data_IF_576837950046
#
_entry.id   IF_576837950046
#
_cell.length_a   1.000
_cell.length_b   1.000
_cell.length_c   1.000
_cell.angle_alpha   90.00
_cell.angle_beta   90.00
_cell.angle_gamma   90.00
#
_symmetry.space_group_name_H-M   'P 1'
#
loop_
_entity.id
_entity.type
_entity.pdbx_description
1 polymer ?
#
# COMPACT_ATOMS: atom_id res chain seq x y z
N UNK A 1 11.41 -0.65 4.19
CA UNK A 1 11.01 -1.79 4.55
C UNK A 1 11.94 -2.84 5.80
N UNK A 2 11.15 -3.36 6.37
CA UNK A 2 12.32 -3.86 7.76
C UNK A 2 12.94 -5.71 7.38
N UNK A 3 14.29 -5.53 7.75
CA UNK A 3 14.92 -6.69 7.29
C UNK A 3 14.14 -7.99 7.21
N UNK A 4 13.44 -8.09 8.36
CA UNK A 4 12.59 -9.30 8.86
C UNK A 4 11.93 -8.82 7.89
N UNK A 5 10.83 -7.91 7.64
CA UNK A 5 9.88 -8.41 6.51
C UNK A 5 10.25 -8.25 4.74
N UNK A 6 11.57 -8.19 4.68
CA UNK A 6 11.85 -8.27 3.60
C UNK A 6 12.67 -9.46 3.09
N UNK A 7 12.84 -10.22 4.15
CA UNK A 7 13.27 -11.34 4.26
C UNK A 7 12.63 -12.38 3.54
N UNK A 8 11.33 -12.41 4.38
CA UNK A 8 10.58 -13.33 4.50
C UNK A 8 9.36 -12.44 3.39
N UNK A 9 8.93 -11.70 2.89
CA UNK A 9 8.77 -11.52 1.20
C UNK A 9 9.42 -12.04 0.27
N UNK A 10 10.77 -12.14 0.16
CA UNK A 10 11.55 -12.43 -0.60
C UNK A 10 11.69 -14.00 -1.00
N UNK A 11 11.33 -14.75 0.31
CA UNK A 11 11.35 -16.22 0.66
C UNK A 11 9.60 -16.59 0.18
N UNK A 12 8.98 -16.02 0.64
CA UNK A 12 7.47 -16.38 0.05
C UNK A 12 7.21 -16.44 -1.28
N UNK A 13 8.07 -14.91 -2.09
CA UNK A 13 7.56 -14.71 -3.55
C UNK A 13 8.88 -15.41 -4.63
N UNK A 14 10.04 -16.12 -3.68
CA UNK A 14 10.99 -17.00 -4.63
C UNK A 14 9.77 -18.06 -4.45
N UNK A 15 9.26 -18.75 -3.21
CA UNK A 15 8.70 -20.11 -3.28
C UNK A 15 7.21 -20.07 -4.11
N UNK A 16 6.32 -18.85 -4.10
CA UNK A 16 5.60 -18.84 -5.11
C UNK A 16 5.83 -18.41 -6.23
N UNK A 17 7.37 -18.08 -6.88
CA UNK A 17 7.80 -18.04 -8.36
C UNK A 17 8.20 -19.97 -8.27
N UNK A 18 8.74 -20.29 -7.75
CA UNK A 18 8.66 -22.13 -8.08
C UNK A 18 7.54 -22.60 -7.97
N UNK A 19 7.01 -22.66 -7.63
CA UNK A 19 5.46 -23.74 -7.44
C UNK A 19 4.86 -23.25 -8.42
N UNK A 20 4.43 -22.01 -8.92
CA UNK A 20 4.16 -21.50 -10.22
C UNK A 20 4.46 -21.74 -11.49
N UNK A 21 5.98 -21.47 -11.09
CA UNK A 21 6.50 -22.73 -12.46
C UNK A 21 6.60 -23.78 -13.06
N UNK A 22 6.36 -24.12 -11.57
CA UNK A 22 6.40 -25.73 -11.93
C UNK A 22 4.93 -26.21 -12.20
N UNK A 23 3.80 -25.57 -11.65
CA UNK A 23 2.31 -25.72 -11.83
C UNK A 23 1.61 -25.36 -13.27
N UNK A 24 2.25 -24.15 -13.53
CA UNK A 24 2.55 -23.33 -15.18
C UNK A 24 2.44 -24.57 -16.14
N UNK A 25 4.26 -25.56 -15.57
CA UNK A 25 4.93 -26.44 -16.40
C UNK A 25 3.89 -27.57 -16.69
N UNK A 26 3.53 -28.17 -15.62
CA UNK A 26 2.54 -29.11 -16.12
C UNK A 26 1.21 -28.65 -16.54
N UNK A 27 0.46 -27.83 -17.10
CA UNK A 27 -0.30 -26.85 -17.32
C UNK A 27 -0.15 -27.23 -19.03
N UNK A 28 0.98 -26.34 -19.32
CA UNK A 28 1.45 -25.95 -20.89
C UNK A 28 1.69 -27.38 -21.33
N UNK A 29 2.67 -28.65 -20.61
CA UNK A 29 3.32 -29.21 -21.45
C UNK A 29 2.85 -30.77 -21.29
N UNK A 30 1.66 -30.50 -19.99
CA UNK A 30 1.08 -32.08 -19.90
C UNK A 30 2.49 -33.08 -19.57
N UNK A 31 3.41 -32.81 -19.01
CA UNK A 31 4.58 -34.12 -18.34
C UNK A 31 4.32 -34.81 -17.56
N UNK A 32 3.15 -34.47 -16.50
CA UNK A 32 3.51 -34.93 -15.19
C UNK A 32 2.53 -36.44 -15.60
N UNK A 33 3.07 -37.65 -15.07
CA UNK A 33 2.41 -38.70 -15.12
C UNK A 33 0.82 -38.61 -14.39
N UNK A 34 -0.09 -38.91 -14.77
CA UNK A 34 -1.74 -38.86 -14.13
C UNK A 34 -2.19 -37.27 -14.17
N UNK A 35 -1.41 -36.18 -15.05
CA UNK A 35 -2.59 -35.16 -14.72
C UNK A 35 -3.99 -35.76 -15.56
N UNK A 36 -4.71 -35.35 -15.13
CA UNK A 36 -5.91 -35.65 -15.16
C UNK A 36 -7.39 -34.66 -16.38
N UNK A 37 -6.36 -33.74 -16.24
CA UNK A 37 -6.71 -32.87 -17.35
C UNK A 37 -5.75 -32.28 -18.18
N UNK A 38 -5.28 -33.34 -19.06
CA UNK A 38 -4.44 -32.52 -20.19
C UNK A 38 -5.54 -31.48 -20.96
N UNK A 39 -4.92 -30.41 -20.97
CA UNK A 39 -5.29 -29.72 -22.38
C UNK A 39 -4.73 -30.20 -24.16
N UNK A 40 -5.81 -30.38 -24.78
CA UNK A 40 -5.35 -30.53 -26.05
C UNK A 40 -4.68 -29.88 -26.91
N UNK A 41 -4.00 -28.16 -26.41
CA UNK A 41 -2.99 -27.50 -26.51
C UNK A 41 -2.27 -26.29 -25.21
N UNK A 42 -1.30 -26.05 -25.36
CA UNK A 42 -1.15 -25.03 -24.53
C UNK A 42 -1.91 -23.81 -24.53
N UNK A 43 -2.61 -23.54 -25.51
CA UNK A 43 -3.64 -22.52 -25.77
C UNK A 43 -4.86 -22.37 -25.14
N UNK A 44 -5.17 -23.81 -24.96
CA UNK A 44 -6.46 -23.92 -24.27
C UNK A 44 -6.43 -24.03 -22.86
N UNK A 45 -4.86 -23.62 -21.74
CA UNK A 45 -5.40 -23.05 -20.77
C UNK A 45 -5.59 -21.95 -20.21
N UNK A 46 -5.30 -20.77 -21.65
CA UNK A 46 -6.14 -19.60 -21.55
C UNK A 46 -7.47 -19.36 -21.43
N UNK A 47 -8.22 -20.13 -21.23
CA UNK A 47 -9.56 -20.25 -21.34
C UNK A 47 -10.29 -20.06 -19.92
N UNK A 48 -8.61 -20.99 -19.06
CA UNK A 48 -9.38 -20.57 -17.24
C UNK A 48 -8.81 -19.50 -16.64
N UNK A 49 -9.75 -18.82 -16.26
CA UNK A 49 -9.39 -18.27 -15.06
C UNK A 49 -8.32 -18.15 -14.37
N UNK A 50 -8.47 -19.21 -13.38
CA UNK A 50 -6.97 -19.76 -12.34
C UNK A 50 -5.84 -19.88 -13.47
N UNK A 51 -5.62 -20.38 -14.98
CA UNK A 51 -4.60 -20.25 -15.35
C UNK A 51 -3.89 -18.97 -15.56
N UNK A 52 -4.83 -17.83 -15.75
CA UNK A 52 -4.23 -16.42 -16.15
C UNK A 52 -4.32 -15.53 -14.63
N UNK A 53 -5.00 -15.98 -13.35
CA UNK A 53 -4.82 -15.31 -12.72
C UNK A 53 -3.03 -15.75 -11.54
N UNK A 54 -3.21 -17.20 -12.02
CA UNK A 54 -1.55 -17.99 -11.17
C UNK A 54 -0.47 -17.17 -12.43
N UNK A 55 -0.82 -16.96 -13.88
CA UNK A 55 0.18 -16.29 -14.89
C UNK A 55 0.53 -14.66 -14.15
N UNK A 56 -0.50 -13.86 -14.04
CA UNK A 56 -0.24 -12.88 -13.57
C UNK A 56 0.58 -12.72 -11.66
N UNK A 57 -0.02 -13.95 -10.98
CA UNK A 57 0.84 -14.19 -9.72
C UNK A 57 2.36 -14.29 -9.85
N UNK A 58 2.71 -14.98 -11.19
CA UNK A 58 3.98 -15.59 -11.21
C UNK A 58 4.98 -14.12 -11.96
N UNK A 59 3.93 -13.08 -12.64
CA UNK A 59 4.54 -12.04 -13.08
C UNK A 59 4.74 -11.18 -12.47
N UNK A 60 3.54 -10.97 -11.83
CA UNK A 60 3.58 -10.08 -10.29
C UNK A 60 4.56 -10.49 -9.10
N UNK A 61 4.96 -11.25 -8.62
CA UNK A 61 5.91 -11.92 -8.05
C UNK A 61 7.73 -11.74 -8.48
N UNK A 62 7.93 -12.42 -9.56
CA UNK A 62 8.72 -12.01 -10.08
C UNK A 62 9.32 -10.29 -9.80
N UNK A 63 7.95 -9.49 -10.24
CA UNK A 63 8.48 -8.27 -10.49
C UNK A 63 8.42 -7.42 -9.12
N UNK A 64 7.65 -7.99 -7.91
CA UNK A 64 7.81 -7.55 -6.73
C UNK A 64 9.38 -7.62 -6.18
N UNK A 65 9.53 -9.17 -6.47
CA UNK A 65 11.18 -9.81 -5.71
C UNK A 65 12.05 -8.61 -6.45
N UNK A 66 12.11 -8.07 -7.73
CA UNK A 66 13.17 -7.46 -8.29
C UNK A 66 13.64 -6.18 -7.78
N UNK A 67 11.82 -5.74 -7.73
CA UNK A 67 11.93 -4.14 -7.17
C UNK A 67 11.87 -4.32 -5.48
N UNK A 68 11.70 -5.34 -4.94
CA UNK A 68 12.16 -5.35 -3.51
C UNK A 68 13.41 -4.90 -3.20
N UNK A 69 14.25 -5.93 -3.84
CA UNK A 69 15.73 -6.10 -4.15
C UNK A 69 15.77 -4.50 -4.07
N UNK A 70 16.21 -3.63 -5.21
CA UNK A 70 16.70 -3.14 -5.64
C UNK A 70 16.34 -1.56 -4.68
N UNK A 71 14.46 -1.55 -4.23
CA UNK A 71 14.14 -0.59 -3.01
C UNK A 71 15.02 -0.83 -1.32
N UNK A 72 15.41 -2.07 -1.33
CA UNK A 72 16.38 -1.98 -0.12
C UNK A 72 17.11 -2.23 -0.09
N UNK A 73 18.05 -2.73 -1.26
CA UNK A 73 19.17 -1.58 -1.42
C UNK A 73 19.34 0.20 -1.31
N UNK A 74 18.86 0.07 -2.34
CA UNK A 74 18.68 1.57 -2.43
C UNK A 74 17.58 2.52 -0.96
N UNK A 75 17.82 1.71 -0.16
CA UNK A 75 17.18 2.38 0.96
C UNK A 75 16.04 3.35 0.81
N UNK A 76 15.22 2.86 -0.41
CA UNK A 76 14.03 3.63 -1.03
C UNK A 76 12.68 2.73 -1.03
N UNK A 77 11.41 3.70 -0.46
CA UNK A 77 9.95 2.51 -0.70
C UNK A 77 9.46 1.77 -1.85
N UNK A 78 9.15 1.03 -1.55
CA UNK A 78 8.69 -0.06 -2.91
C UNK A 78 7.37 0.95 -3.32
N UNK A 79 7.98 1.18 -5.03
CA UNK A 79 6.70 2.17 -5.23
C UNK A 79 5.14 1.44 -5.46
N UNK A 80 4.31 2.44 -5.26
CA UNK A 80 2.71 2.33 -4.89
C UNK A 80 2.54 1.09 -5.95
N UNK A 81 2.55 1.57 -7.08
CA UNK A 81 1.99 0.80 -8.33
C UNK A 81 2.62 -0.54 -8.44
N UNK A 82 3.73 -0.88 -8.01
CA UNK A 82 3.96 -2.68 -7.74
C UNK A 82 3.50 -3.45 -6.86
N UNK A 83 3.20 -2.57 -5.48
CA UNK A 83 2.18 -2.75 -4.58
C UNK A 83 0.46 -2.82 -4.93
N UNK A 84 -0.07 -2.60 -5.70
CA UNK A 84 -1.00 -2.28 -6.37
C UNK A 84 -1.14 -3.53 -7.53
N UNK A 85 -0.39 -3.92 -8.19
CA UNK A 85 -0.35 -4.88 -9.08
C UNK A 85 -0.11 -6.23 -8.29
N UNK A 86 0.67 -6.23 -7.16
CA UNK A 86 0.70 -7.71 -6.06
C UNK A 86 -0.68 -7.92 -5.65
N UNK A 87 -1.43 -6.88 -5.36
CA UNK A 87 -2.59 -6.97 -4.62
C UNK A 87 -3.69 -7.41 -5.42
N UNK A 88 -3.83 -7.04 -6.47
CA UNK A 88 -4.74 -7.82 -7.88
C UNK A 88 -4.19 -8.40 -8.26
N UNK A 89 -3.17 -9.38 -8.55
CA UNK A 89 -2.81 -10.72 -8.83
C UNK A 89 -3.03 -11.71 -7.32
N UNK A 90 -2.95 -11.14 -6.02
CA UNK A 90 -3.01 -11.93 -4.69
C UNK A 90 -5.00 -12.13 -4.92
N UNK A 91 -5.69 -10.75 -4.81
CA UNK A 91 -7.48 -11.36 -4.97
C UNK A 91 -7.42 -11.85 -6.21
N UNK A 92 -6.95 -11.86 -7.36
CA UNK A 92 -7.11 -13.02 -8.75
C UNK A 92 -6.82 -14.49 -8.18
N UNK A 93 -6.22 -14.88 -7.63
CA UNK A 93 -5.81 -15.96 -7.14
C UNK A 93 -7.06 -16.26 -5.85
N UNK A 94 -7.16 -15.70 -4.96
CA UNK A 94 -7.72 -15.61 -4.32
C UNK A 94 -9.10 -15.59 -4.58
N UNK A 95 -9.76 -14.99 -5.69
CA UNK A 95 -11.11 -15.01 -6.10
C UNK A 95 -11.37 -16.67 -6.60
N UNK A 96 -10.13 -17.37 -7.44
CA UNK A 96 -10.38 -18.63 -7.81
C UNK A 96 -10.77 -19.63 -6.52
N UNK A 97 -9.50 -19.61 -5.54
CA UNK A 97 -9.97 -20.57 -4.23
C UNK A 97 -11.31 -20.31 -3.93
N UNK A 98 -12.01 -19.44 -4.10
CA UNK A 98 -13.17 -18.80 -3.75
C UNK A 98 -14.14 -19.75 -4.42
N UNK A 99 -14.20 -19.77 -5.71
CA UNK A 99 -14.83 -20.25 -6.69
C UNK A 99 -14.79 -21.89 -6.79
N UNK A 100 -13.61 -22.30 -6.76
CA UNK A 100 -13.25 -23.74 -6.22
C UNK A 100 -14.05 -23.97 -4.83
N UNK A 101 -13.77 -23.44 -4.16
CA UNK A 101 -14.22 -23.72 -2.57
C UNK A 101 -15.71 -23.72 -2.73
N UNK A 102 -16.70 -23.04 -3.47
CA UNK A 102 -17.90 -23.06 -3.07
C UNK A 102 -18.76 -23.32 -4.07
N UNK A 103 -18.05 -23.50 -5.29
CA UNK A 103 -19.19 -23.73 -6.52
C UNK A 103 -18.56 -25.05 -6.99
N UNK A 104 -17.09 -25.27 -7.65
CA UNK A 104 -16.63 -26.44 -8.01
C UNK A 104 -16.45 -27.70 -7.14
N UNK A 105 -15.86 -27.51 -6.00
CA UNK A 105 -16.03 -28.79 -4.89
C UNK A 105 -17.35 -29.15 -5.00
N UNK A 106 -18.26 -28.74 -4.61
CA UNK A 106 -19.41 -28.91 -4.20
C UNK A 106 -20.17 -29.84 -5.89
N UNK A 107 -19.85 -29.17 -6.77
CA UNK A 107 -19.85 -29.90 -8.35
C UNK A 107 -19.26 -30.92 -8.42
N UNK A 108 -18.18 -31.19 -8.46
CA UNK A 108 -17.49 -32.46 -9.23
C UNK A 108 -16.35 -33.03 -8.10
N UNK A 109 -16.81 -32.48 -6.89
CA UNK A 109 -16.33 -33.65 -5.65
C UNK A 109 -14.87 -33.18 -5.10
N UNK A 110 -14.52 -33.61 -3.80
CA UNK A 110 -13.33 -33.34 -3.38
C UNK A 110 -12.12 -33.93 -3.86
N UNK A 111 -12.66 -35.15 -4.96
CA UNK A 111 -11.30 -35.85 -5.28
C UNK A 111 -10.37 -34.96 -6.02
N UNK A 112 -10.82 -33.62 -6.59
CA UNK A 112 -10.02 -32.60 -7.62
C UNK A 112 -8.73 -32.27 -6.79
N UNK A 113 -8.79 -32.10 -5.60
CA UNK A 113 -7.55 -31.72 -4.74
C UNK A 113 -6.35 -32.58 -4.42
N UNK A 114 -6.97 -33.98 -5.24
CA UNK A 114 -5.70 -34.72 -4.83
C UNK A 114 -4.79 -34.65 -5.87
N UNK A 115 -5.03 -33.81 -6.92
CA UNK A 115 -3.99 -33.73 -8.12
C UNK A 115 -3.03 -32.61 -7.64
N UNK A 116 -1.74 -32.31 -8.24
CA UNK A 116 -0.42 -31.67 -7.59
C UNK A 116 -1.11 -30.74 -8.10
N UNK A 117 -1.12 -30.47 -9.66
CA UNK A 117 -1.67 -29.05 -10.13
C UNK A 117 -2.70 -27.92 -9.51
N UNK A 118 -3.73 -29.35 -9.16
CA UNK A 118 -4.87 -28.50 -8.96
C UNK A 118 -4.76 -28.18 -7.18
N UNK A 119 -4.07 -28.57 -7.00
CA UNK A 119 -3.55 -28.35 -4.84
C UNK A 119 -2.97 -27.17 -5.24
N UNK A 120 -1.82 -27.22 -5.45
CA UNK A 120 -1.05 -26.09 -5.78
C UNK A 120 -2.11 -24.40 -6.62
N UNK A 121 -2.07 -24.60 -7.76
CA UNK A 121 -3.11 -23.62 -8.60
C UNK A 121 -4.13 -22.91 -7.28
N UNK A 122 -4.82 -23.72 -6.42
CA UNK A 122 -5.95 -23.35 -6.22
C UNK A 122 -6.09 -23.65 -4.76
N UNK A 123 -5.15 -23.79 -3.86
CA UNK A 123 -5.28 -23.76 -2.46
C UNK A 123 -3.84 -23.15 -2.17
N UNK A 124 -2.49 -23.87 -2.36
CA UNK A 124 -1.49 -23.30 -1.96
C UNK A 124 -1.09 -22.36 -1.98
N UNK A 125 -1.15 -21.88 -3.24
CA UNK A 125 -0.57 -20.91 -3.74
C UNK A 125 -1.26 -19.65 -3.43
N UNK A 126 -2.31 -19.62 -3.61
CA UNK A 126 -3.59 -18.41 -2.85
C UNK A 126 -3.06 -18.13 -1.52
N UNK A 127 -3.11 -19.30 -0.56
CA UNK A 127 -3.02 -18.87 0.49
C UNK A 127 -1.35 -18.40 0.51
N UNK A 128 -0.59 -18.93 0.22
CA UNK A 128 0.71 -17.67 0.13
C UNK A 128 0.84 -16.62 0.07
N UNK A 129 0.06 -16.39 -1.10
CA UNK A 129 -0.10 -14.98 -1.57
C UNK A 129 -0.54 -13.80 -0.75
N UNK A 130 -1.56 -14.72 -0.54
CA UNK A 130 -2.35 -14.04 0.73
C UNK A 130 -1.32 -13.81 2.14
N UNK A 131 -0.39 -14.38 2.82
CA UNK A 131 0.32 -14.24 3.87
C UNK A 131 1.55 -13.58 3.23
N UNK A 132 2.09 -13.92 2.53
CA UNK A 132 3.20 -13.22 1.88
C UNK A 132 2.67 -11.35 1.73
N UNK A 133 1.38 -11.20 1.03
CA UNK A 133 0.94 -9.77 0.79
C UNK A 133 0.85 -8.83 2.17
N UNK A 134 -0.31 -10.21 2.80
CA UNK A 134 -1.03 -9.23 4.44
C UNK A 134 -0.20 -8.97 5.21
N UNK A 135 0.98 -9.91 5.56
CA UNK A 135 1.90 -9.74 6.36
C UNK A 135 3.15 -9.50 6.78
N UNK A 136 3.88 -9.70 5.51
CA UNK A 136 5.54 -9.38 4.97
C UNK A 136 5.32 -7.96 3.62
N UNK A 137 4.61 -8.00 3.27
CA UNK A 137 4.23 -6.74 2.05
C UNK A 137 3.59 -5.71 1.94
N UNK A 138 3.96 -5.15 4.03
CA UNK A 138 2.53 -4.25 4.28
C UNK A 138 2.75 -2.79 4.02
N UNK A 139 3.94 -2.37 3.48
CA UNK A 139 4.38 -0.83 2.89
C UNK A 139 4.78 -0.92 1.68
N UNK A 140 4.21 0.24 0.81
CA UNK A 140 3.34 1.49 1.28
C UNK A 140 1.77 0.82 1.81
N UNK A 141 1.03 1.56 2.16
CA UNK A 141 -0.20 1.14 2.93
C UNK A 141 -0.54 1.49 1.65
N UNK A 142 -1.92 0.56 0.74
CA UNK A 142 -2.70 1.00 -0.25
C UNK A 142 -3.81 1.50 0.80
N UNK A 143 -4.49 2.79 -0.32
CA UNK A 143 -5.92 3.63 0.18
C UNK A 143 -6.81 2.66 -0.40
N UNK A 144 -7.91 2.01 0.45
CA UNK A 144 -9.22 2.03 0.46
C UNK A 144 -10.21 1.62 -0.92
N UNK A 145 -9.75 2.72 -1.79
CA UNK A 145 -10.10 3.26 -2.95
C UNK A 145 -10.00 2.30 -4.25
N UNK A 146 -8.73 1.77 -3.59
CA UNK A 146 -7.99 1.08 -4.51
C UNK A 146 -8.31 -0.59 -4.68
N UNK A 147 -9.25 -0.53 -4.05
CA UNK A 147 -9.65 -2.02 -4.04
C UNK A 147 -11.01 -2.43 -5.10
N UNK A 148 -11.43 -1.25 -5.83
CA UNK A 148 -12.13 -1.95 -7.18
C UNK A 148 -11.08 -1.91 -8.07
N UNK A 149 -9.58 -1.87 -8.29
CA UNK A 149 -8.71 -3.20 -9.00
C UNK A 149 -8.67 -4.29 -9.25
N UNK A 150 -9.30 -4.96 -8.15
CA UNK A 150 -9.25 -6.10 -7.98
C UNK A 150 -10.39 -7.19 -9.16
N UNK A 151 -11.07 -6.23 -9.28
CA UNK A 151 -12.36 -6.63 -10.25
C UNK A 151 -11.28 -6.48 -12.00
N UNK A 152 -10.55 -6.07 -12.16
CA UNK A 152 -10.10 -5.61 -13.44
C UNK A 152 -9.71 -7.07 -14.50
N UNK A 153 -8.67 -8.15 -13.47
CA UNK A 153 -8.38 -9.39 -14.09
C UNK A 153 -9.69 -9.77 -14.86
N UNK A 154 -10.68 -9.65 -14.01
CA UNK A 154 -11.92 -10.56 -13.61
C UNK A 154 -12.97 -10.02 -15.07
N UNK A 155 -13.28 -8.94 -15.17
CA UNK A 155 -13.54 -8.09 -16.15
C UNK A 155 -13.29 -8.49 -17.41
N UNK A 156 -11.99 -8.30 -17.38
CA UNK A 156 -11.29 -8.74 -18.78
C UNK A 156 -11.40 -9.89 -19.48
N UNK A 157 -10.96 -11.07 -18.32
CA UNK A 157 -11.43 -12.52 -18.49
C UNK A 157 -12.75 -12.82 -19.01
N UNK A 158 -13.77 -11.76 -18.54
CA UNK A 158 -14.94 -12.03 -19.06
C UNK A 158 -15.16 -11.70 -19.99
N UNK A 159 -15.09 -10.49 -20.38
CA UNK A 159 -15.52 -10.20 -21.32
C UNK A 159 -14.56 -10.67 -23.33
N UNK A 160 -13.75 -11.29 -22.66
CA UNK A 160 -13.28 -11.81 -24.03
C UNK A 160 -13.94 -13.06 -23.75
N UNK A 161 -13.55 -14.01 -22.83
CA UNK A 161 -14.03 -15.58 -22.88
C UNK A 161 -15.18 -15.85 -23.09
N UNK A 162 -16.73 -15.18 -22.41
CA UNK A 162 -17.95 -15.00 -22.33
C UNK A 162 -18.48 -15.58 -23.82
N UNK A 163 -17.67 -14.11 -24.63
CA UNK A 163 -18.30 -14.31 -26.02
C UNK A 163 -18.16 -15.18 -26.42
N UNK A 164 -16.71 -15.65 -26.45
CA UNK A 164 -16.12 -16.90 -27.76
C UNK A 164 -16.37 -18.43 -27.19
N UNK A 165 -17.13 -18.27 -25.89
CA UNK A 165 -18.00 -19.50 -25.48
C UNK A 165 -19.42 -20.06 -25.93
N UNK A 166 -20.23 -18.88 -26.11
CA UNK A 166 -21.53 -18.31 -26.18
C UNK A 166 -21.17 -18.75 -27.82
N UNK A 167 -20.18 -18.04 -28.47
CA UNK A 167 -20.20 -18.34 -29.80
C UNK A 167 -19.57 -19.81 -30.27
N UNK A 168 -19.27 -20.59 -29.25
CA UNK A 168 -18.97 -21.92 -29.07
C UNK A 168 -17.66 -21.90 -30.24
N UNK A 169 -16.74 -20.91 -30.23
CA UNK A 169 -15.58 -20.53 -30.63
C UNK A 169 -14.26 -21.42 -29.78
N UNK A 170 -15.06 -21.15 -28.22
CA UNK A 170 -14.12 -22.07 -27.19
C UNK A 170 -15.04 -22.64 -26.58
N UNK A 171 -14.43 -24.31 -25.99
CA UNK A 171 -15.43 -24.74 -25.24
C UNK A 171 -15.90 -24.48 -23.72
N UNK A 172 -16.71 -23.94 -23.02
CA UNK A 172 -17.10 -23.32 -21.86
C UNK A 172 -15.86 -24.07 -20.88
N UNK A 173 -14.97 -23.19 -20.00
CA UNK A 173 -14.68 -24.43 -19.18
C UNK A 173 -15.04 -24.79 -18.00
N UNK A 174 -16.67 -23.45 -17.78
CA UNK A 174 -17.17 -24.10 -16.58
C UNK A 174 -18.40 -24.55 -17.05
N UNK A 175 -18.70 -25.09 -18.36
CA UNK A 175 -19.76 -25.51 -18.33
C UNK A 175 -20.83 -26.63 -17.28
N UNK A 176 -20.06 -27.13 -16.20
CA UNK A 176 -20.66 -28.14 -15.08
C UNK A 176 -21.55 -27.16 -14.30
N UNK A 177 -20.87 -25.53 -14.06
CA UNK A 177 -21.65 -24.78 -13.27
C UNK A 177 -22.32 -23.71 -14.30
N UNK A 178 -22.07 -23.94 -15.97
CA UNK A 178 -22.90 -22.42 -16.51
C UNK A 178 -22.44 -21.43 -16.07
N UNK A 179 -21.52 -20.77 -16.48
CA UNK A 179 -20.54 -19.74 -16.00
C UNK A 179 -20.61 -19.20 -17.16
N UNK A 180 -20.02 -19.36 -18.05
CA UNK A 180 -19.65 -18.52 -19.07
C UNK A 180 -20.45 -18.79 -20.92
N UNK A 181 -20.92 -19.55 -20.87
CA UNK A 181 -22.19 -19.71 -22.09
C UNK A 181 -23.15 -19.23 -21.84
N UNK A 182 -23.51 -18.12 -22.12
CA UNK A 182 -24.90 -17.55 -22.27
C UNK A 182 -26.45 -18.22 -22.56
N UNK A 183 -25.94 -19.19 -23.77
CA UNK A 183 -26.73 -19.38 -24.23
C UNK A 183 -27.20 -21.00 -23.70
N UNK A 184 -26.25 -21.60 -22.92
CA UNK A 184 -26.29 -22.66 -22.15
C UNK A 184 -27.90 -23.06 -21.20
N UNK A 185 -27.77 -21.75 -20.89
CA UNK A 185 -28.51 -21.22 -19.02
C UNK A 185 -28.93 -20.63 -18.86
N UNK A 186 -30.25 -20.58 -18.27
CA UNK A 186 -31.50 -18.99 -18.00
C UNK A 186 -30.53 -17.94 -17.48
N UNK A 187 -30.50 -16.84 -18.62
CA UNK A 187 -29.42 -15.72 -18.18
C UNK A 187 -29.65 -14.88 -16.57
N UNK A 188 -31.15 -15.01 -16.24
CA UNK A 188 -30.66 -15.08 -14.63
C UNK A 188 -30.02 -15.57 -13.77
N UNK A 189 -29.41 -17.16 -13.87
CA UNK A 189 -28.56 -17.97 -13.18
C UNK A 189 -27.53 -17.64 -13.42
N UNK A 190 -27.02 -16.92 -14.98
CA UNK A 190 -25.45 -16.64 -15.32
C UNK A 190 -25.09 -15.33 -14.13
N UNK A 191 -26.59 -14.21 -14.76
CA UNK A 191 -26.06 -12.79 -14.39
C UNK A 191 -26.02 -12.92 -12.32
N UNK A 192 -26.94 -14.01 -11.84
CA UNK A 192 -26.35 -13.86 -10.61
C UNK A 192 -25.39 -14.47 -9.85
N UNK A 193 -24.67 -15.42 -10.83
CA UNK A 193 -23.30 -16.13 -10.57
C UNK A 193 -22.12 -15.17 -10.70
N UNK A 194 -22.48 -14.48 -11.50
CA UNK A 194 -21.51 -13.50 -11.48
C UNK A 194 -21.97 -12.49 -10.92
N UNK A 195 -22.86 -11.64 -10.67
CA UNK A 195 -22.69 -10.63 -9.10
C UNK A 195 -22.47 -11.30 -8.05
N UNK A 196 -22.45 -12.57 -8.12
CA UNK A 196 -21.64 -13.27 -6.59
C UNK A 196 -20.48 -13.23 -6.74
N UNK A 197 -19.42 -13.73 -7.76
CA UNK A 197 -17.61 -13.80 -8.03
C UNK A 197 -17.24 -12.20 -8.30
N UNK A 198 -18.09 -11.16 -8.88
CA UNK A 198 -17.68 -9.81 -8.64
C UNK A 198 -17.66 -9.24 -7.05
N UNK A 199 -19.06 -9.61 -6.50
CA UNK A 199 -19.14 -8.99 -5.42
C UNK A 199 -18.13 -9.67 -4.48
N UNK A 200 -17.98 -10.84 -4.27
CA UNK A 200 -17.49 -12.19 -3.62
C UNK A 200 -15.48 -11.42 -3.93
N UNK A 201 -15.27 -11.16 -4.85
CA UNK A 201 -14.45 -10.82 -5.51
C UNK A 201 -13.83 -9.16 -4.23
N UNK A 202 -14.34 -8.47 -4.62
CA UNK A 202 -14.38 -6.95 -3.87
C UNK A 202 -14.71 -7.17 -2.64
N UNK A 203 -15.25 -8.20 -1.96
CA UNK A 203 -15.51 -8.17 -0.66
C UNK A 203 -14.21 -8.91 0.10
N UNK A 204 -13.54 -10.12 -0.93
CA UNK A 204 -12.10 -10.13 -0.93
C UNK A 204 -11.25 -9.57 -0.79
N UNK A 205 -11.02 -8.51 -1.79
CA UNK A 205 -10.11 -7.49 -1.92
C UNK A 205 -10.28 -6.84 -0.74
N UNK A 206 -11.31 -6.26 -0.09
CA UNK A 206 -11.72 -5.38 0.91
C UNK A 206 -11.17 -5.96 1.89
N UNK A 207 -11.17 -7.34 2.51
CA UNK A 207 -10.68 -7.91 3.59
C UNK A 207 -9.51 -8.05 3.63
N UNK A 208 -8.79 -8.30 2.43
CA UNK A 208 -7.04 -8.22 2.49
C UNK A 208 -6.53 -7.21 2.88
N UNK A 209 -6.72 -5.89 2.09
CA UNK A 209 -6.62 -4.70 2.15
C UNK A 209 -6.68 -4.21 3.77
N UNK A 210 -7.79 -4.52 4.75
CA UNK A 210 -8.31 -4.25 5.91
C UNK A 210 -6.47 -5.34 6.51
N UNK A 211 -6.65 -6.61 6.23
CA UNK A 211 -5.84 -7.31 7.04
C UNK A 211 -4.55 -6.43 6.47
N UNK A 212 -3.68 -6.11 5.48
CA UNK A 212 -2.82 -5.70 4.96
C UNK A 212 -2.42 -4.05 6.05
N UNK A 213 -3.62 -3.70 6.33
CA UNK A 213 -3.08 -1.96 6.60
C UNK A 213 -3.54 -2.33 8.00
N UNK A 214 -3.96 -3.22 8.37
CA UNK A 214 -3.80 -3.67 10.19
C UNK A 214 -2.75 -3.73 10.36
N UNK A 215 -1.81 -4.91 9.81
CA UNK A 215 -0.38 -5.21 9.86
C UNK A 215 0.48 -4.24 9.88
N UNK A 216 0.19 -3.46 8.72
CA UNK A 216 1.02 -2.43 8.60
C UNK A 216 1.31 -0.97 10.21
N UNK A 217 -0.34 -1.50 10.36
CA UNK A 217 0.19 -0.22 11.21
C UNK A 217 0.23 -0.71 13.01
N UNK A 218 0.09 -1.96 13.14
CA UNK A 218 0.39 -3.04 14.26
C UNK A 218 2.56 -2.97 14.24
N UNK A 219 3.04 -2.65 13.17
CA UNK A 219 4.36 -2.57 13.04
C UNK A 219 4.95 -1.50 12.75
N UNK A 220 4.01 -0.25 12.44
CA UNK A 220 4.94 0.91 12.88
C UNK A 220 4.36 1.58 14.32
N UNK A 221 3.43 0.81 14.86
CA UNK A 221 3.63 1.22 16.50
C UNK A 221 4.38 0.60 17.27
N UNK A 222 4.93 -0.76 16.62
CA UNK A 222 5.56 -1.71 17.82
C UNK A 222 7.26 -0.79 17.13
N UNK A 223 7.35 0.08 15.70
CA UNK A 223 8.77 0.56 15.95
C UNK A 223 8.51 2.17 16.50
N UNK A 224 7.37 2.82 16.69
CA UNK A 224 7.53 3.81 17.59
C UNK A 224 7.71 3.71 19.13
N UNK A 225 7.45 2.18 19.62
CA UNK A 225 7.62 1.79 20.96
C UNK A 225 8.97 1.47 21.01
N UNK A 226 9.65 0.59 20.15
CA UNK A 226 11.22 0.30 20.30
C UNK A 226 11.71 1.43 20.06
N UNK A 227 11.83 2.49 19.49
CA UNK A 227 12.43 3.60 19.48
C UNK A 227 12.15 4.78 20.78
N UNK A 228 11.09 4.61 21.51
CA UNK A 228 10.70 5.21 22.83
C UNK A 228 11.77 4.43 24.19
N UNK A 229 11.42 2.99 23.68
CA UNK A 229 12.38 2.23 24.68
C UNK A 229 14.01 2.03 24.68
N UNK A 230 14.33 2.98 23.43
CA UNK A 230 15.91 2.95 23.78
C UNK A 230 16.49 3.79 25.05
N UNK A 231 17.34 3.42 25.50
CA UNK A 231 17.96 4.53 26.35
C UNK A 231 18.71 5.46 25.93
N UNK A 232 18.06 6.35 26.12
CA UNK A 232 19.18 7.49 25.85
C UNK A 232 20.51 6.93 26.35
N UNK A 233 21.42 7.34 25.19
CA UNK A 233 22.78 7.48 25.30
C UNK A 233 23.26 8.15 25.85
N UNK A 234 23.59 7.95 26.81
CA UNK A 234 24.08 8.82 28.27
C UNK A 234 25.78 9.16 27.74
N UNK A 235 26.03 10.39 27.09
CA UNK A 235 27.27 10.47 26.79
C UNK A 235 27.83 10.49 28.22
N UNK A 236 28.85 10.01 28.22
CA UNK A 236 29.66 10.12 29.75
C UNK A 236 30.06 11.44 29.72
N UNK A 237 29.58 12.12 31.04
CA UNK A 237 30.22 13.33 31.54
C UNK A 237 32.00 13.12 31.24
N UNK A 238 32.37 13.62 30.50
CA UNK A 238 34.17 14.38 30.41
C UNK A 238 33.69 15.69 30.88
N UNK A 239 34.44 15.86 32.17
CA UNK A 239 34.37 16.98 33.11
C UNK A 239 34.59 18.51 32.14
N UNK A 240 34.69 19.95 32.61
CA UNK A 240 35.33 20.78 32.17
C UNK A 240 36.69 20.92 31.43
N UNK A 241 36.93 20.47 30.60
CA UNK A 241 38.66 21.86 29.68
C UNK A 241 37.76 22.90 29.21
N UNK A 242 38.53 24.09 29.80
CA UNK A 242 38.23 25.52 29.58
C UNK A 242 38.89 25.89 28.13
N UNK A 243 38.56 25.96 26.83
CA UNK A 243 39.30 27.17 26.23
C UNK A 243 38.16 27.82 25.28
N UNK A 244 38.54 28.66 24.64
CA UNK A 244 37.68 30.14 24.74
C UNK A 244 36.40 30.53 24.04
N UNK A 245 35.67 31.66 24.82
CA UNK A 245 34.54 31.78 23.34
C UNK A 245 35.00 32.31 22.44
N UNK A 246 34.75 32.27 21.27
CA UNK A 246 34.60 32.69 19.99
C UNK A 246 33.05 33.02 20.22
N UNK A 247 32.60 34.89 19.94
CA UNK A 247 31.97 35.09 20.00
C UNK A 247 31.13 35.03 18.16
N UNK A 248 30.42 33.82 18.04
CA UNK A 248 29.46 33.93 16.71
C UNK A 248 28.32 35.25 16.61
N UNK A 249 28.86 36.11 16.02
CA UNK A 249 27.64 37.02 15.61
C UNK A 249 25.87 36.46 15.04
N UNK A 250 25.28 37.48 15.76
CA UNK A 250 23.90 37.56 15.79
C UNK A 250 23.57 37.83 14.47
N UNK A 251 23.88 37.61 13.47
CA UNK A 251 22.74 38.01 11.98
C UNK A 251 22.55 37.22 11.27
N UNK A 252 21.01 36.71 11.08
CA UNK A 252 20.07 36.25 10.65
C UNK A 252 18.93 35.77 10.87
N UNK A 253 18.25 36.58 11.69
CA UNK A 253 16.62 37.01 11.99
C UNK A 253 16.41 37.93 11.21
N UNK A 254 15.51 37.97 10.67
CA UNK A 254 14.90 39.17 9.87
C UNK A 254 13.68 39.02 10.60
N UNK A 255 13.74 40.08 11.02
CA UNK A 255 12.50 40.95 11.50
C UNK A 255 11.32 41.56 10.59
N UNK A 256 10.26 41.38 9.98
CA UNK A 256 9.67 41.81 9.34
C UNK A 256 8.43 42.54 9.83
N UNK A 257 8.72 43.94 9.88
CA UNK A 257 7.50 44.78 11.04
C UNK A 257 6.40 45.10 9.20
N UNK A 258 5.20 44.69 10.24
CA UNK A 258 4.49 45.15 9.67
C UNK A 258 3.09 46.37 10.56
N UNK A 259 3.15 47.24 9.78
CA UNK A 259 2.20 48.49 10.30
C UNK A 259 0.74 47.99 10.15
N UNK A 260 0.25 48.90 11.09
CA UNK A 260 -1.20 48.36 11.44
C UNK A 260 -2.05 49.19 10.41
N UNK A 261 -3.03 48.60 10.19
CA UNK A 261 -4.26 48.90 9.18
C UNK A 261 -5.23 47.50 8.71
N UNK A 262 -6.46 47.45 9.34
CA UNK A 262 -7.64 46.92 9.34
C UNK A 262 -7.55 45.26 9.42
N UNK A 263 -8.61 44.81 10.15
CA UNK A 263 -9.61 43.57 10.70
C UNK A 263 -9.85 42.49 9.45
N UNK A 264 -8.88 41.64 8.64
CA UNK A 264 -9.41 40.96 8.12
C UNK A 264 -8.64 39.33 9.16
N UNK A 265 -9.66 38.14 9.41
CA UNK A 265 -9.29 37.66 10.03
C UNK A 265 -8.07 36.84 9.20
N UNK A 266 -7.29 36.31 10.04
CA UNK A 266 -5.45 35.72 9.59
C UNK A 266 -5.99 33.94 8.35
N UNK A 267 -7.50 33.74 8.76
CA UNK A 267 -7.96 32.48 8.33
C UNK A 267 -8.33 33.11 6.45
N UNK A 268 -8.95 34.09 6.40
CA UNK A 268 -8.76 34.74 5.20
C UNK A 268 -7.80 35.35 4.25
N UNK A 269 -6.83 36.02 4.76
CA UNK A 269 -5.51 36.25 4.41
C UNK A 269 -4.44 35.16 3.84
N UNK A 270 -4.65 33.70 4.63
CA UNK A 270 -4.02 32.45 4.02
C UNK A 270 -4.63 32.15 3.15
N UNK A 271 -6.20 32.33 3.23
CA UNK A 271 -6.97 31.44 1.78
C UNK A 271 -6.68 32.03 0.16
N UNK A 272 -6.54 33.87 1.03
CA UNK A 272 -6.11 34.45 -0.29
C UNK A 272 -5.28 33.96 -1.01
N UNK A 273 -3.73 33.83 -0.40
CA UNK A 273 -2.19 33.98 -0.60
C UNK A 273 -2.17 32.10 -0.95
N UNK A 274 -3.02 31.11 -0.59
CA UNK A 274 -3.18 29.89 -1.05
C UNK A 274 -4.13 30.06 -2.59
N UNK A 275 -5.14 30.46 -3.02
CA UNK A 275 -5.29 30.44 -3.92
C UNK A 275 -4.53 31.75 -5.35
N UNK A 276 -3.70 32.62 -4.72
CA UNK A 276 -3.26 33.51 -5.83
C UNK A 276 -2.11 32.06 -5.97
N UNK A 277 -0.95 31.96 -4.91
CA UNK A 277 -0.29 30.73 -5.63
C UNK A 277 -0.55 29.96 -6.30
N UNK A 278 -1.40 29.36 -6.32
CA UNK A 278 -2.18 28.05 -6.96
C UNK A 278 -2.95 28.36 -8.54
N UNK A 279 -2.92 30.01 -8.78
CA UNK A 279 -3.41 30.29 -9.93
C UNK A 279 -1.37 30.44 -10.98
N UNK A 280 -0.41 30.84 -10.23
CA UNK A 280 0.91 31.32 -10.61
C UNK A 280 1.74 29.66 -11.30
N UNK A 281 1.61 28.72 -10.36
CA UNK A 281 2.52 27.52 -10.66
C UNK A 281 1.75 25.90 -10.29
N UNK A 282 1.30 25.61 -11.20
CA UNK A 282 0.88 24.34 -10.85
C UNK A 282 1.57 22.96 -10.59
N UNK A 283 3.05 23.13 -11.33
CA UNK A 283 4.14 22.23 -10.67
C UNK A 283 5.08 21.96 -9.29
N UNK A 284 4.87 23.18 -8.47
CA UNK A 284 6.11 23.77 -7.94
C UNK A 284 6.07 23.29 -6.19
N UNK A 285 5.73 22.26 -5.86
CA UNK A 285 5.44 21.63 -4.46
C UNK A 285 7.07 21.72 -3.42
N UNK A 286 8.14 22.03 -4.62
CA UNK A 286 9.47 21.49 -4.17
C UNK A 286 10.25 22.60 -3.93
N UNK A 287 9.72 23.99 -3.68
CA UNK A 287 10.66 25.33 -3.54
C UNK A 287 9.87 26.49 -2.60
N UNK A 288 9.01 25.92 -1.86
CA UNK A 288 8.51 26.78 -0.60
C UNK A 288 9.03 26.69 0.39
N UNK A 289 9.44 28.14 1.00
CA UNK A 289 10.76 28.07 2.45
C UNK A 289 9.71 27.48 3.77
N UNK A 290 10.42 26.38 4.15
CA UNK A 290 9.43 25.81 5.36
C UNK A 290 9.40 26.84 6.72
N UNK A 291 8.01 27.25 6.73
CA UNK A 291 7.91 27.60 8.41
C UNK A 291 7.15 26.94 9.19
N UNK A 292 7.66 26.87 10.09
CA UNK A 292 7.50 25.94 11.73
C UNK A 292 6.47 26.81 12.42
N UNK A 293 4.90 26.75 12.68
CA UNK A 293 5.01 27.30 13.62
C UNK A 293 4.88 27.01 15.23
N UNK A 294 4.68 27.33 16.56
CA UNK A 294 4.45 27.13 17.87
C UNK A 294 3.57 27.71 18.06
N UNK A 295 2.42 26.96 18.72
CA UNK A 295 1.33 27.20 19.16
C UNK A 295 0.85 26.42 20.42
N UNK A 296 0.49 27.34 21.72
CA UNK A 296 -0.40 26.32 22.30
C UNK A 296 -1.68 25.94 21.92
N UNK A 297 -1.92 24.12 21.93
CA UNK A 297 -3.18 24.04 21.94
C UNK A 297 -3.65 23.52 22.72
N UNK A 298 -5.07 24.43 22.54
CA UNK A 298 -6.84 25.06 23.69
C UNK A 298 -6.95 23.82 24.03
N UNK A 299 -6.84 22.57 23.85
CA UNK A 299 -7.94 21.72 23.98
C UNK A 299 -6.83 20.70 25.05
N UNK A 300 -6.23 20.80 24.65
CA UNK A 300 -4.84 19.98 25.44
C UNK A 300 -3.66 20.17 26.13
N UNK A 301 -3.82 21.72 26.34
CA UNK A 301 -2.78 22.39 26.82
C UNK A 301 -1.19 22.64 26.58
N UNK A 302 -1.12 21.46 25.94
CA UNK A 302 0.07 21.74 25.12
C UNK A 302 0.85 22.36 24.53
N UNK A 303 2.14 22.82 23.66
CA UNK A 303 2.92 23.36 22.76
C UNK A 303 3.14 22.44 21.73
N UNK A 304 2.51 22.81 20.40
CA UNK A 304 2.45 22.16 19.35
C UNK A 304 3.77 22.51 18.67
N UNK A 305 4.30 22.38 18.13
CA UNK A 305 5.20 22.77 16.31
C UNK A 305 4.41 22.01 14.97
N UNK A 306 3.62 22.78 14.59
CA UNK A 306 3.41 22.12 13.11
C UNK A 306 4.38 23.17 12.06
N UNK A 307 4.13 22.56 10.63
CA UNK A 307 4.31 23.24 9.44
C UNK A 307 3.12 24.62 9.20
N UNK A 308 3.51 25.52 8.49
CA UNK A 308 2.61 26.19 8.41
C UNK A 308 1.62 26.14 6.91
N UNK A 309 1.99 24.79 6.35
CA UNK A 309 0.86 23.81 5.24
C UNK A 309 0.55 22.57 5.85
N UNK A 310 0.33 22.61 7.00
CA UNK A 310 0.12 21.33 8.00
C UNK A 310 -1.03 21.49 8.43
N UNK A 311 -1.96 20.14 8.70
CA UNK A 311 -3.28 20.49 9.65
C UNK A 311 -2.85 20.22 10.76
N UNK A 312 -1.60 19.26 11.15
CA UNK A 312 -1.62 18.14 12.39
C UNK A 312 -0.18 18.51 12.58
N UNK A 313 0.00 18.89 13.86
CA UNK A 313 1.12 18.69 14.96
C UNK A 313 2.26 18.08 14.61
N UNK A 314 3.46 18.37 14.75
CA UNK A 314 4.58 18.12 14.15
C UNK A 314 5.28 16.97 15.28
N UNK A 315 5.02 17.40 17.01
CA UNK A 315 5.55 17.37 17.80
C UNK A 315 4.77 18.46 18.81
N UNK A 316 3.97 17.59 20.31
CA UNK A 316 3.71 18.14 21.13
C UNK A 316 4.59 18.16 22.02
N UNK A 317 4.41 19.08 23.03
CA UNK A 317 5.29 19.58 23.94
C UNK A 317 4.50 20.21 25.46
N UNK A 318 5.09 20.45 26.78
CA UNK A 318 4.74 20.48 28.02
C UNK A 318 5.34 21.94 27.83
N UNK A 319 6.09 22.44 27.49
CA UNK A 319 6.74 23.85 27.89
C UNK A 319 6.93 24.18 26.13
N UNK A 320 6.46 25.76 25.89
CA UNK A 320 6.88 26.45 25.25
C UNK A 320 8.62 26.25 24.88
N UNK A 321 9.46 26.40 25.71
CA UNK A 321 10.74 26.12 25.17
C UNK A 321 11.54 24.99 24.60
N UNK A 322 10.73 23.82 25.25
CA UNK A 322 10.96 22.72 24.79
C UNK A 322 10.28 22.32 22.89
N UNK A 323 9.36 22.76 22.60
CA UNK A 323 9.02 23.29 21.26
C UNK A 323 9.76 24.34 20.79
N UNK A 324 10.36 25.26 20.96
CA UNK A 324 11.23 26.39 20.59
C UNK A 324 12.71 25.31 20.05
N UNK A 325 13.08 24.78 20.92
CA UNK A 325 14.20 24.01 21.15
C UNK A 325 14.31 23.09 20.01
N UNK A 326 13.11 22.46 19.99
CA UNK A 326 12.53 21.16 18.81
C UNK A 326 12.31 21.69 17.58
N UNK A 327 11.93 23.57 17.33
CA UNK A 327 11.72 23.86 16.19
C UNK A 327 13.18 23.96 15.67
N UNK A 328 13.89 24.75 16.63
CA UNK A 328 15.05 25.19 16.06
C UNK A 328 16.21 24.12 15.48
N UNK A 329 15.87 22.97 16.07
CA UNK A 329 16.57 21.40 15.70
C UNK A 329 15.96 21.40 13.89
N UNK A 330 15.06 21.50 13.82
CA UNK A 330 14.06 21.02 12.33
C UNK A 330 14.61 22.45 11.28
N UNK A 331 14.95 23.42 11.82
CA UNK A 331 15.60 24.36 10.73
C UNK A 331 16.91 23.95 10.43
N UNK A 332 17.64 24.00 11.48
CA UNK A 332 19.13 23.58 11.32
C UNK A 332 19.12 22.07 10.44
N UNK A 333 18.22 21.35 10.77
CA UNK A 333 18.64 19.92 9.44
C UNK A 333 18.04 20.00 8.53
N UNK A 334 16.41 20.61 8.13
CA UNK A 334 15.63 20.71 6.98
C UNK A 334 15.49 22.33 6.53
N UNK A 335 16.20 23.43 6.74
CA UNK A 335 15.99 24.53 6.15
C UNK A 335 14.57 25.45 6.79
N UNK A 336 14.30 26.52 6.83
CA UNK A 336 13.19 27.54 7.34
C UNK A 336 13.07 28.27 8.32
N UNK A 337 12.12 28.59 8.55
CA UNK A 337 12.19 29.95 10.02
C UNK A 337 11.10 29.25 10.69
N UNK A 338 10.77 30.33 12.01
CA UNK A 338 9.98 29.68 13.01
C UNK A 338 9.23 31.33 13.41
N UNK A 339 7.93 30.78 13.18
CA UNK A 339 6.54 31.40 14.17
C UNK A 339 6.27 30.77 15.00
N UNK A 340 6.44 31.53 16.10
CA UNK A 340 5.78 31.73 17.92
C UNK A 340 4.55 32.61 18.16
N UNK A 341 4.21 31.95 18.39
CA UNK A 341 2.50 32.69 18.63
C UNK A 341 2.55 32.66 20.62
N UNK A 342 1.69 33.96 20.83
CA UNK A 342 1.42 34.14 22.19
C UNK A 342 0.81 33.11 22.85
N UNK A 343 0.80 33.17 24.30
CA UNK A 343 -0.68 32.43 24.81
C UNK A 343 -2.24 32.84 24.70
N UNK A 344 -2.36 34.37 23.77
CA UNK A 344 -3.50 34.46 23.40
C UNK A 344 -3.94 34.40 21.82
N UNK A 345 -2.61 33.68 21.31
CA UNK A 345 -2.97 33.64 19.88
C UNK A 345 -2.14 34.55 19.17
N UNK A 346 -1.91 35.70 19.32
CA UNK A 346 -1.02 36.75 18.72
C UNK A 346 0.62 36.12 18.93
N UNK A 347 1.11 36.78 17.60
CA UNK A 347 2.14 36.66 17.37
C UNK A 347 3.20 37.77 18.60
N UNK A 348 4.55 36.63 18.93
CA UNK A 348 5.00 37.35 19.81
C UNK A 348 6.41 37.79 18.76
N UNK A 349 6.67 39.65 18.67
CA UNK A 349 8.14 40.05 18.75
C UNK A 349 9.24 39.29 19.51
N UNK A 350 10.13 38.70 19.09
CA UNK A 350 11.34 38.46 19.69
C UNK A 350 12.36 38.82 18.40
#
# INVERSE_FOLDING_TARGET
MKKRNFILSTIFNAVLIVTELWGLSISLFNWYPGNAFPMPSAADNFRFYTFDSNVLLLVTSVLYLVVSVISYRKKKEIPGWVMIFKFVATVSVLTTFLVVVTMLLPASGIGMISWPYFLFAHVIDPVLALVSFAFFEVTPIIKKRKCFYVVAPLAVYTAVVSPLASLKIVKDPYEEIGLLDVTSSPAIDIVWKWCAIFFGTLLVGFLVLLLQNLMGKIEAKADEKAKADQPSAYTEDHGPEATPTQEIAADDVVVIEDEEGAEETEEEQEIKEEEEAKKTNPTGYMNRPRVYHIAKQAITGKWQVRLATGQKAIKLFDTQELAINYAKSLVKTQGGSIRVHSLKGKMRKE
#
